data_IF_039925920012
#
_entry.id   IF_039925920012
#
_cell.length_a   1.000
_cell.length_b   1.000
_cell.length_c   1.000
_cell.angle_alpha   90.00
_cell.angle_beta   90.00
_cell.angle_gamma   90.00
#
_symmetry.space_group_name_H-M   'P 1'
#
loop_
_entity.id
_entity.type
_entity.pdbx_description
1 polymer ?
#
# COMPACT_ATOMS: atom_id res chain seq x y z
N UNK A 1 4.98 -12.21 -8.84
CA UNK A 1 5.94 -11.57 -8.68
C UNK A 1 5.54 -9.71 -7.75
N UNK A 2 6.47 -9.99 -6.85
CA UNK A 2 5.84 -8.57 -6.41
C UNK A 2 7.07 -7.10 -6.58
N UNK A 3 6.44 -6.51 -7.84
CA UNK A 3 7.07 -4.87 -8.43
C UNK A 3 7.23 -3.61 -7.63
N UNK A 4 8.25 -3.66 -7.06
CA UNK A 4 8.22 -2.32 -6.28
C UNK A 4 8.36 -1.09 -7.28
N UNK A 5 7.75 0.19 -7.03
CA UNK A 5 7.83 0.74 -8.05
C UNK A 5 7.79 2.31 -6.68
N UNK A 6 9.24 2.98 -7.16
CA UNK A 6 9.49 4.12 -6.21
C UNK A 6 8.11 5.05 -6.25
N UNK A 7 7.01 4.96 -7.26
CA UNK A 7 5.81 5.52 -6.86
C UNK A 7 4.82 4.96 -6.26
N UNK A 8 3.95 5.96 -5.24
CA UNK A 8 2.88 5.20 -4.47
C UNK A 8 1.44 4.73 -5.17
N UNK A 9 1.26 3.70 -5.17
CA UNK A 9 -0.11 3.12 -6.08
C UNK A 9 -1.21 4.12 -6.02
N UNK A 10 -1.56 4.83 -4.53
CA UNK A 10 -2.84 5.87 -4.62
C UNK A 10 -2.37 7.06 -5.14
N UNK A 11 -1.38 7.92 -4.76
CA UNK A 11 -0.92 9.16 -5.11
C UNK A 11 -0.13 9.37 -6.51
N UNK A 12 0.55 8.69 -6.79
CA UNK A 12 1.53 8.59 -8.18
C UNK A 12 2.73 9.10 -7.44
N UNK A 13 2.66 9.77 -6.54
CA UNK A 13 3.88 10.55 -5.57
C UNK A 13 4.86 9.79 -5.36
N UNK A 14 5.72 10.24 -5.35
CA UNK A 14 7.29 9.26 -4.86
C UNK A 14 7.17 8.55 -3.12
N UNK A 15 7.20 7.95 -2.80
CA UNK A 15 6.86 7.26 -1.56
C UNK A 15 7.78 8.03 -0.89
N UNK A 16 7.52 8.44 0.60
CA UNK A 16 8.36 8.91 1.61
C UNK A 16 8.38 8.45 2.74
N UNK A 17 7.45 7.76 2.88
CA UNK A 17 7.40 7.00 4.65
C UNK A 17 6.86 5.47 3.93
N UNK A 18 8.16 4.70 3.92
CA UNK A 18 7.07 3.08 2.93
C UNK A 18 7.06 2.36 4.14
N UNK A 19 5.26 1.83 3.74
CA UNK A 19 4.73 0.73 4.90
C UNK A 19 4.29 -0.43 3.71
N UNK A 20 4.25 -1.33 4.31
CA UNK A 20 3.64 -2.67 3.66
C UNK A 20 2.25 -3.25 4.14
N UNK A 21 1.84 -4.21 3.08
CA UNK A 21 0.86 -4.89 3.48
C UNK A 21 1.42 -6.40 4.30
N UNK A 22 1.64 -7.13 5.26
CA UNK A 22 1.69 -8.15 5.85
C UNK A 22 1.44 -9.42 4.64
N UNK A 23 0.20 -8.97 4.50
CA UNK A 23 -0.64 -9.88 3.24
C UNK A 23 -0.55 -10.18 1.96
N UNK A 24 -0.27 -9.01 1.51
CA UNK A 24 -0.18 -9.01 -0.39
C UNK A 24 1.67 -8.61 -0.52
N UNK A 25 2.21 -8.03 0.08
CA UNK A 25 3.53 -7.45 0.11
C UNK A 25 3.69 -6.28 -0.73
N UNK A 26 2.33 -5.96 -0.87
CA UNK A 26 2.48 -4.43 -2.02
C UNK A 26 3.20 -2.95 -1.00
N UNK A 27 3.45 -2.21 -1.40
CA UNK A 27 4.01 -1.25 -0.13
C UNK A 27 3.40 0.52 -1.12
N UNK A 28 3.35 1.15 0.08
CA UNK A 28 2.54 2.67 -0.18
C UNK A 28 3.19 3.27 0.76
N UNK A 29 2.94 5.03 0.62
CA UNK A 29 2.98 5.50 1.38
C UNK A 29 2.25 5.70 2.70
N UNK A 30 2.80 6.06 3.90
CA UNK A 30 2.04 5.94 5.18
C UNK A 30 0.63 7.17 5.28
N UNK A 31 0.80 7.93 4.70
CA UNK A 31 -0.03 9.11 4.48
C UNK A 31 -1.21 8.60 3.88
N UNK A 32 -1.08 8.16 2.22
CA UNK A 32 -1.52 8.02 1.11
C UNK A 32 -2.45 6.78 1.69
N UNK A 33 -1.94 5.42 2.22
CA UNK A 33 -2.81 4.36 2.88
C UNK A 33 -4.00 4.56 4.18
N UNK A 34 -3.55 5.68 5.11
CA UNK A 34 -4.24 6.32 5.78
C UNK A 34 -5.57 6.93 5.39
N UNK A 35 -5.36 7.73 4.74
CA UNK A 35 -6.21 8.75 3.98
C UNK A 35 -6.96 7.79 3.03
N UNK A 36 -6.73 6.73 2.21
CA UNK A 36 -7.50 5.47 1.18
C UNK A 36 -8.30 4.65 2.45
N UNK A 37 -7.86 4.52 3.58
CA UNK A 37 -8.75 3.70 4.52
C UNK A 37 -9.63 4.39 5.23
N UNK A 38 -9.59 5.71 5.93
CA UNK A 38 -10.30 6.29 6.16
C UNK A 38 -11.64 6.86 5.26
N UNK A 39 -11.15 7.33 3.59
CA UNK A 39 -12.31 7.34 2.57
C UNK A 39 -13.19 6.50 2.67
N UNK A 40 -12.63 4.87 2.45
CA UNK A 40 -13.57 4.09 2.15
C UNK A 40 -14.28 3.67 3.09
N UNK A 41 -13.96 3.84 4.51
CA UNK A 41 -14.62 3.60 6.08
C UNK A 41 -15.93 4.86 5.48
N UNK A 42 -15.30 6.33 5.47
CA UNK A 42 -16.52 7.14 5.51
C UNK A 42 -17.70 6.41 4.15
N UNK A 43 -17.15 6.41 3.13
CA UNK A 43 -17.61 5.75 2.19
C UNK A 43 -18.42 4.18 2.20
N UNK A 44 -18.49 3.71 3.37
CA UNK A 44 -18.65 2.09 3.64
C UNK A 44 -18.38 1.62 2.58
N UNK A 45 -16.77 1.58 1.80
CA UNK A 45 -17.10 0.56 0.74
C UNK A 45 -15.40 -0.11 1.46
N UNK A 46 -15.80 -1.44 0.44
CA UNK A 46 -14.41 -2.15 0.94
C UNK A 46 -13.02 -0.96 0.79
N UNK A 47 -12.49 -1.56 1.44
CA UNK A 47 -10.77 -1.13 1.21
C UNK A 47 -9.81 -2.07 0.31
N UNK A 48 -9.68 -1.99 -0.60
CA UNK A 48 -8.89 -2.92 -1.56
C UNK A 48 -7.49 -2.37 -1.78
N UNK A 49 -6.31 -3.55 -2.43
CA UNK A 49 -5.17 -3.02 -2.56
C UNK A 49 -5.19 -2.41 -3.95
N UNK A 50 -4.63 -0.90 -4.05
CA UNK A 50 -4.91 -0.55 -5.69
C UNK A 50 -4.35 -1.06 -6.44
N UNK A 51 -2.69 -1.92 -6.17
CA UNK A 51 -2.72 -2.66 -7.41
C UNK A 51 -3.28 -4.03 -7.71
N UNK A 52 -3.40 -4.00 -9.80
CA UNK A 52 -4.27 -4.42 -10.62
C UNK A 52 -3.77 -6.32 -10.08
N UNK A 53 -4.87 -6.82 -10.12
CA UNK A 53 -4.68 -8.23 -9.74
C UNK A 53 -4.05 -8.46 -8.46
N UNK A 54 -4.39 -7.76 -7.47
CA UNK A 54 -3.35 -8.52 -6.42
C UNK A 54 -4.42 -9.26 -5.86
N UNK A 55 -3.73 -10.13 -5.58
CA UNK A 55 -4.40 -11.91 -5.08
C UNK A 55 -5.23 -11.65 -3.76
N UNK A 56 -4.99 -10.55 -2.84
CA UNK A 56 -5.52 -10.38 -1.60
C UNK A 56 -6.74 -9.86 -1.63
N UNK A 57 -7.78 -10.58 -1.39
CA UNK A 57 -8.91 -10.08 -1.85
C UNK A 57 -9.92 -9.80 -0.02
N UNK A 58 -8.82 -9.87 1.19
CA UNK A 58 -9.18 -9.40 2.22
C UNK A 58 -9.10 -7.33 2.30
N UNK A 59 -10.43 -6.98 2.84
CA UNK A 59 -10.16 -5.04 3.37
C UNK A 59 -8.99 -5.28 3.56
N UNK A 60 -8.05 -3.91 3.13
CA UNK A 60 -7.05 -3.42 3.69
C UNK A 60 -7.42 -2.29 5.34
N UNK A 61 -6.63 -2.44 6.07
CA UNK A 61 -6.32 -2.27 7.31
C UNK A 61 -5.01 -1.70 7.62
N UNK A 62 -5.05 -0.88 8.92
CA UNK A 62 -4.07 -0.50 9.30
C UNK A 62 -3.25 -1.31 10.15
N UNK A 63 -4.19 -2.52 10.63
CA UNK A 63 -3.22 -3.88 11.69
C UNK A 63 -2.18 -4.75 10.68
N UNK A 64 -2.80 -4.67 9.60
CA UNK A 64 -2.12 -5.52 8.40
C UNK A 64 -0.73 -4.74 7.84
N UNK A 65 -0.63 -3.56 7.61
CA UNK A 65 0.07 -2.24 7.76
C UNK A 65 1.12 -2.17 8.38
N UNK A 66 2.41 -2.78 7.73
CA UNK A 66 3.97 -2.81 8.54
C UNK A 66 4.93 -1.65 7.96
N UNK A 67 5.43 -1.10 9.10
CA UNK A 67 6.77 -0.53 8.47
C UNK A 67 7.72 -1.09 7.73
N UNK A 68 8.25 -0.35 6.25
CA UNK A 68 9.21 -1.34 5.73
C UNK A 68 10.14 0.01 5.20
N UNK A 69 11.27 -0.21 6.11
CA UNK A 69 12.21 0.70 5.63
C UNK A 69 13.58 0.86 4.76
N UNK A 70 13.63 -0.69 4.54
CA UNK A 70 14.63 -1.74 3.58
C UNK A 70 13.80 -1.55 2.02
N UNK A 71 12.88 -0.29 1.94
CA UNK A 71 11.45 -0.42 0.59
C UNK A 71 12.84 0.13 -0.65
N UNK A 72 13.78 1.00 -0.43
CA UNK A 72 14.23 1.37 -1.38
C UNK A 72 15.50 0.53 -1.74
N UNK A 73 15.71 -0.18 -0.72
CA UNK A 73 16.92 -1.21 -0.69
C UNK A 73 16.44 -2.47 -1.83
N UNK A 74 15.47 -2.61 -2.21
CA UNK A 74 14.13 -3.51 -2.80
C UNK A 74 13.99 -2.84 -4.11
N UNK A 75 14.48 -2.01 -4.59
CA UNK A 75 14.04 -1.52 -5.79
C UNK A 75 14.86 -1.36 -7.00
N UNK A 76 14.87 -2.76 -7.52
CA UNK A 76 15.24 -2.82 -8.71
C UNK A 76 15.33 -1.98 -9.66
N UNK A 77 16.84 -1.79 -10.22
CA UNK A 77 16.76 -0.74 -11.58
C UNK A 77 16.14 -1.49 -12.65
#
# INVERSE_FOLDING_TARGET
>A
MIYYSRKDPYTKQDIKDPVQNKICKHVYDRESVLANIGECKKRRLLCECPVSGCPNKKPLTMADIVAFPKFYDCLKD
#
